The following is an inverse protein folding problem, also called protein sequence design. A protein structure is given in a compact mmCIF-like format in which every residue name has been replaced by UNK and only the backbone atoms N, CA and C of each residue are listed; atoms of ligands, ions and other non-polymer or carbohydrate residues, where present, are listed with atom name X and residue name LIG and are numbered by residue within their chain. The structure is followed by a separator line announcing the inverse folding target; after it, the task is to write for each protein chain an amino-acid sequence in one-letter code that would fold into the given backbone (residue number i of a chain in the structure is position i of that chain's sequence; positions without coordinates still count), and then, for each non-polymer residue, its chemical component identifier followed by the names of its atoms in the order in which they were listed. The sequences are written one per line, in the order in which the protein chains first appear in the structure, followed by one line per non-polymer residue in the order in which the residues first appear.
data_IF_742365990700
#
_entry.id   IF_742365990700
#
_cell.length_a   1.000
_cell.length_b   1.000
_cell.length_c   1.000
_cell.angle_alpha   90.00
_cell.angle_beta   90.00
_cell.angle_gamma   90.00
#
_symmetry.space_group_name_H-M   'P 1'
#
loop_
_entity.id
_entity.type
_entity.pdbx_description
1 polymer ?
#
# COMPACT_ATOMS: atom_id res chain seq x y z
N UNK A 1 -20.98 -22.69 4.96
CA UNK A 1 -20.11 -22.65 3.49
C UNK A 1 -19.65 -21.38 4.22
N UNK A 2 -18.33 -20.74 4.72
CA UNK A 2 -17.72 -19.67 4.83
C UNK A 2 -16.72 -19.28 3.70
N UNK A 3 -16.94 -19.09 2.84
CA UNK A 3 -16.22 -18.62 1.76
C UNK A 3 -15.11 -17.31 1.92
N UNK A 4 -15.38 -16.20 2.82
CA UNK A 4 -14.99 -15.52 3.31
C UNK A 4 -13.93 -15.55 3.65
N UNK A 5 -13.44 -15.88 4.13
CA UNK A 5 -11.96 -16.07 5.24
C UNK A 5 -10.83 -15.89 4.93
N UNK A 6 -10.75 -16.86 3.77
CA UNK A 6 -9.73 -17.60 3.02
C UNK A 6 -9.03 -16.07 2.41
N UNK A 7 -9.68 -15.20 1.26
CA UNK A 7 -9.07 -13.81 1.32
C UNK A 7 -8.68 -12.89 2.44
N UNK A 8 -9.06 -12.67 3.33
CA UNK A 8 -8.36 -11.97 4.77
C UNK A 8 -6.64 -12.61 4.58
N UNK A 9 -6.88 -13.98 4.81
CA UNK A 9 -5.95 -14.40 5.18
C UNK A 9 -4.38 -14.64 3.99
N UNK A 10 -5.20 -14.33 2.60
CA UNK A 10 -4.14 -14.08 1.83
C UNK A 10 -3.80 -12.73 1.44
N UNK A 11 -4.31 -11.71 1.59
CA UNK A 11 -4.11 -10.35 2.20
C UNK A 11 -3.04 -10.58 3.38
N UNK A 12 -3.26 -10.71 4.66
CA UNK A 12 -2.57 -10.72 5.82
C UNK A 12 -0.94 -12.08 5.57
N UNK A 13 -1.24 -12.84 4.84
CA UNK A 13 0.08 -13.19 4.30
C UNK A 13 0.83 -12.42 3.52
N UNK A 14 0.57 -11.69 2.00
CA UNK A 14 0.95 -10.45 1.34
C UNK A 14 1.68 -9.50 2.28
N UNK A 15 0.95 -8.80 3.14
CA UNK A 15 1.35 -7.91 4.30
C UNK A 15 2.27 -8.54 5.09
N UNK A 16 2.29 -9.52 5.57
CA UNK A 16 3.31 -10.09 6.33
C UNK A 16 4.65 -10.22 5.98
N UNK A 17 4.74 -10.54 4.50
CA UNK A 17 5.80 -10.85 3.71
C UNK A 17 6.73 -9.74 3.46
N UNK A 18 5.52 -8.35 3.90
CA UNK A 18 5.84 -7.04 3.08
C UNK A 18 7.00 -6.98 4.35
N UNK A 19 6.23 -7.28 5.24
CA UNK A 19 7.07 -6.84 6.75
C UNK A 19 8.39 -7.26 6.97
N UNK A 20 8.45 -8.65 6.44
CA UNK A 20 9.19 -9.42 6.71
C UNK A 20 10.78 -8.82 5.75
N UNK A 21 10.45 -7.93 4.54
CA UNK A 21 11.47 -7.48 3.63
C UNK A 21 12.25 -6.19 4.06
N UNK A 22 11.62 -6.21 5.22
CA UNK A 22 11.87 -3.99 6.29
C UNK A 22 10.80 -3.70 6.40
N UNK A 23 11.38 -2.22 6.77
CA UNK A 23 10.38 -0.76 6.72
C UNK A 23 9.42 -0.99 6.48
N UNK A 24 8.20 -1.21 6.62
CA UNK A 24 6.94 -1.35 6.20
C UNK A 24 6.30 0.27 6.34
N UNK A 25 5.99 1.60 5.43
CA UNK A 25 5.13 2.09 5.63
C UNK A 25 3.86 1.95 5.31
N UNK A 26 2.80 2.21 5.79
CA UNK A 26 1.24 2.13 5.54
C UNK A 26 0.29 3.27 5.50
N UNK A 27 0.55 3.51 4.56
CA UNK A 27 -0.45 4.79 4.14
C UNK A 27 -2.33 4.47 3.97
N UNK A 28 -3.07 5.13 4.40
CA UNK A 28 -4.74 5.03 4.13
C UNK A 28 -5.66 6.01 3.28
N UNK A 29 -6.32 6.22 2.56
CA UNK A 29 -7.21 7.25 1.74
C UNK A 29 -8.68 6.27 2.54
N UNK A 30 -9.50 7.39 3.29
CA UNK A 30 -11.16 6.86 3.28
C UNK A 30 -11.60 8.24 4.03
N UNK A 31 -12.98 8.03 3.67
CA UNK A 31 -13.71 8.56 4.90
C UNK A 31 -14.80 7.58 4.97
N UNK A 32 -15.86 8.02 5.69
CA UNK A 32 -16.91 7.25 6.07
C UNK A 32 -17.70 6.55 5.07
N UNK A 33 -17.76 6.50 4.40
CA UNK A 33 -18.32 6.48 2.91
C UNK A 33 -18.13 6.19 1.63
N UNK A 34 -16.64 6.43 1.79
CA UNK A 34 -16.27 6.51 0.44
C UNK A 34 -14.98 4.98 0.01
N UNK A 35 -15.00 4.79 -0.85
CA UNK A 35 -13.98 3.69 -1.00
C UNK A 35 -12.44 3.49 -0.78
N UNK A 36 -12.15 2.60 0.63
CA UNK A 36 -10.76 3.12 1.04
C UNK A 36 -9.59 2.40 0.30
N UNK A 37 -9.15 2.96 0.34
CA UNK A 37 -7.27 2.38 -0.17
C UNK A 37 -6.10 2.73 0.73
N UNK A 38 -5.70 1.56 0.69
CA UNK A 38 -4.79 1.39 1.70
C UNK A 38 -3.74 0.86 0.43
N UNK A 39 -1.84 1.73 0.89
CA UNK A 39 -1.45 1.49 0.33
C UNK A 39 0.04 1.37 1.67
N UNK A 40 0.82 -0.34 1.23
CA UNK A 40 1.57 -0.12 2.37
C UNK A 40 3.15 -0.64 1.19
N UNK A 41 3.93 0.10 1.71
CA UNK A 41 5.47 0.08 0.59
C UNK A 41 6.13 -0.32 1.40
N UNK A 42 7.03 -1.45 1.40
CA UNK A 42 8.23 -2.18 1.87
C UNK A 42 9.69 -1.67 1.22
N UNK A 43 10.52 -0.72 2.43
CA UNK A 43 11.87 0.16 2.22
C UNK A 43 12.74 -0.99 3.07
N UNK A 44 14.08 -1.22 1.65
CA UNK A 44 15.27 -1.44 2.40
C UNK A 44 15.86 -0.58 3.02
N UNK A 45 17.23 -0.76 4.13
CA UNK A 45 17.89 0.06 4.77
C UNK A 45 18.36 1.11 4.06
N UNK A 46 18.18 1.32 2.45
CA UNK A 46 18.85 2.42 1.55
C UNK A 46 17.64 3.21 1.63
N UNK A 47 16.71 2.94 2.10
CA UNK A 47 15.03 3.69 2.33
C UNK A 47 14.82 3.67 0.69
N UNK A 48 15.12 2.21 -0.11
CA UNK A 48 14.25 2.10 -1.47
C UNK A 48 13.17 0.93 -1.31
N UNK A 49 12.22 1.68 -2.16
CA UNK A 49 11.26 0.57 -1.92
C UNK A 49 11.60 -1.23 -3.00
N UNK A 50 11.37 -2.17 -1.55
CA UNK A 50 11.44 -3.02 -2.26
C UNK A 50 10.48 -4.18 -2.72
N UNK A 51 9.02 -3.99 -2.00
CA UNK A 51 8.20 -4.29 -2.42
C UNK A 51 7.08 -3.39 -1.87
N UNK A 52 5.49 -3.80 -2.49
CA UNK A 52 4.69 -2.72 -2.56
C UNK A 52 3.28 -3.45 -2.68
N UNK A 53 2.34 -2.56 -1.81
CA UNK A 53 1.10 -3.16 -1.99
C UNK A 53 -0.39 -2.28 -1.88
N UNK A 54 -1.09 -2.80 -2.79
CA UNK A 54 -2.17 -1.62 -2.46
C UNK A 54 -3.82 -2.56 -2.69
N UNK A 55 -4.48 -1.76 -1.93
CA UNK A 55 -5.38 -2.58 -1.65
C UNK A 55 -6.87 -1.53 -1.93
N UNK A 56 -7.77 -1.77 -3.05
CA UNK A 56 -8.82 -0.65 -2.84
C UNK A 56 -10.51 -0.51 -2.69
N UNK A 57 -11.16 -0.68 -1.85
CA UNK A 57 -12.24 -1.25 -1.91
C UNK A 57 -13.09 -0.28 -0.94
N UNK A 58 -14.57 -0.42 -1.12
CA UNK A 58 -15.00 -0.24 0.03
C UNK A 58 -15.24 -1.24 1.27
N UNK A 59 -15.29 -2.33 1.17
CA UNK A 59 -15.00 -2.97 2.15
C UNK A 59 -12.97 -3.87 2.56
N UNK A 60 -12.98 -4.24 3.19
CA UNK A 60 -11.39 -5.01 3.60
C UNK A 60 -11.56 -6.03 2.74
N UNK A 61 -12.60 -6.54 2.16
CA UNK A 61 -11.94 -7.50 1.02
C UNK A 61 -11.32 -7.29 -0.47
N UNK A 62 -11.05 -6.16 -0.66
CA UNK A 62 -10.24 -6.17 -1.79
C UNK A 62 -8.85 -6.94 -1.53
N UNK A 63 -8.54 -7.28 -3.12
CA UNK A 63 -7.43 -8.26 -3.02
C UNK A 63 -6.49 -7.16 -3.18
N UNK A 64 -5.35 -7.12 -2.49
CA UNK A 64 -4.26 -6.81 -2.49
C UNK A 64 -3.33 -7.23 -4.21
N UNK A 65 -2.95 -5.97 -4.41
CA UNK A 65 -2.48 -6.01 -5.43
C UNK A 65 -0.97 -5.44 -5.13
N UNK A 66 0.23 -5.98 -6.25
CA UNK A 66 1.29 -5.62 -6.13
C UNK A 66 1.53 -3.89 -7.07
N UNK A 67 2.45 -2.89 -6.52
CA UNK A 67 2.79 -1.39 -6.89
C UNK A 67 4.16 -2.04 -8.05
N UNK A 68 4.23 -2.90 -8.85
CA UNK A 68 5.67 -2.85 -9.39
C UNK A 68 6.26 -2.09 -9.87
N UNK A 69 5.47 -1.00 -10.70
CA UNK A 69 6.04 0.45 -11.01
C UNK A 69 6.67 1.24 -10.15
N UNK A 70 6.65 0.69 -8.80
CA UNK A 70 7.37 1.98 -7.73
C UNK A 70 8.41 1.13 -6.90
N UNK A 71 8.79 -0.18 -7.51
CA UNK A 71 10.14 -1.32 -6.82
C UNK A 71 11.09 -0.67 -7.46
N UNK A 72 11.92 -0.74 -6.38
CA UNK A 72 13.34 0.15 -6.85
C UNK A 72 13.60 1.63 -6.71
N UNK A 73 12.50 2.50 -6.69
CA UNK A 73 12.52 3.65 -6.12
C UNK A 73 13.03 4.20 -4.95
N UNK A 74 13.60 5.21 -4.82
CA UNK A 74 14.20 5.62 -3.34
C UNK A 74 12.68 6.39 -3.07
N UNK A 75 12.48 6.46 -1.49
CA UNK A 75 11.06 7.08 -1.13
C UNK A 75 11.10 8.23 -1.37
N UNK A 76 12.21 8.98 -1.58
CA UNK A 76 12.21 10.36 -1.69
C UNK A 76 11.90 11.40 -3.23
N UNK A 77 11.96 10.00 -3.88
CA UNK A 77 11.74 9.87 -5.73
C UNK A 77 10.12 9.25 -5.98
N UNK A 78 9.85 8.99 -4.73
CA UNK A 78 8.46 8.04 -4.87
C UNK A 78 7.36 9.94 -5.05
N UNK A 79 6.95 9.80 -6.52
CA UNK A 79 5.87 10.53 -6.69
C UNK A 79 4.43 10.98 -6.68
N UNK A 80 3.52 10.42 -5.78
CA UNK A 80 2.30 10.20 -5.80
C UNK A 80 1.66 10.44 -7.63
N UNK A 81 1.73 11.45 -7.84
CA UNK A 81 1.51 12.30 -8.77
C UNK A 81 1.41 11.27 -10.32
N UNK A 82 2.92 10.85 -10.65
CA UNK A 82 3.29 10.19 -11.72
C UNK A 82 2.71 8.48 -11.68
N UNK A 83 2.69 8.33 -10.24
CA UNK A 83 2.55 6.41 -9.70
C UNK A 83 0.77 6.44 -10.32
N UNK A 84 0.13 7.65 -9.90
CA UNK A 84 -1.21 7.45 -10.51
C UNK A 84 -2.12 8.89 -10.42
N UNK A 85 -1.48 8.93 -11.80
CA UNK A 85 -1.90 10.08 -12.37
C UNK A 85 -3.37 10.65 -12.77
N UNK A 86 -4.25 9.27 -12.87
CA UNK A 86 -5.80 9.88 -13.10
C UNK A 86 -6.43 9.18 -11.58
N UNK A 87 -5.88 8.61 -10.88
CA UNK A 87 -6.74 8.11 -9.82
C UNK A 87 -5.78 8.87 -8.41
N UNK A 88 -6.66 9.51 -7.85
CA UNK A 88 -6.59 11.24 -6.40
C UNK A 88 -6.30 10.17 -5.40
N UNK A 89 -7.54 9.17 -5.20
CA UNK A 89 -7.44 8.19 -4.11
C UNK A 89 -6.25 7.54 -3.76
N UNK A 90 -5.50 6.81 -4.89
CA UNK A 90 -4.10 6.58 -4.44
C UNK A 90 -3.07 7.38 -4.47
N UNK A 91 -3.26 8.53 -5.02
CA UNK A 91 -2.21 10.02 -4.76
C UNK A 91 -2.24 9.63 -3.29
N UNK A 92 -3.36 9.89 -2.78
CA UNK A 92 -3.43 10.50 -1.40
C UNK A 92 -3.08 9.39 -0.42
N UNK A 93 -3.45 8.15 -0.72
CA UNK A 93 -3.24 6.87 0.12
C UNK A 93 -1.21 6.70 -0.12
N UNK A 94 -0.91 6.76 -1.08
CA UNK A 94 0.77 6.99 -1.57
C UNK A 94 1.10 8.21 -0.56
N UNK A 95 1.09 9.19 -1.05
CA UNK A 95 1.45 10.48 -0.30
C UNK A 95 1.42 10.37 1.59
N UNK A 96 0.03 9.36 2.24
CA UNK A 96 0.23 9.21 3.48
C UNK A 96 0.89 8.42 3.94
N UNK A 97 1.38 6.96 3.12
CA UNK A 97 2.51 6.43 2.89
C UNK A 97 3.82 6.84 3.16
N UNK A 98 4.22 7.50 2.52
CA UNK A 98 5.55 8.12 2.11
C UNK A 98 5.68 9.01 2.99
N UNK A 99 4.68 9.61 3.66
CA UNK A 99 4.65 10.70 4.84
C UNK A 99 5.32 10.41 6.78
N UNK A 100 5.21 8.55 6.17
CA UNK A 100 5.79 8.13 7.28
C UNK A 100 7.00 8.59 8.06
N UNK A 101 7.38 9.38 8.59
CA UNK A 101 8.55 10.49 8.88
C UNK A 101 7.84 11.27 10.09
N UNK A 102 8.46 11.02 10.86
CA UNK A 102 8.23 12.67 12.04
C UNK A 102 7.04 11.38 13.23
N UNK A 103 7.32 10.79 14.22
CA UNK A 103 6.92 10.11 15.03
C UNK A 103 8.22 9.97 16.27
#
# INVERSE_FOLDING_TARGET
MAFGGWQIHQFNRAFDALCQKGRVGVGRSGGRFKPRVVVAIALDEQNRVCDSLIMRGMTVFARPVKIQAINGISLQELQPDVIFPHDPLCQNALSLALKLKHG
#
